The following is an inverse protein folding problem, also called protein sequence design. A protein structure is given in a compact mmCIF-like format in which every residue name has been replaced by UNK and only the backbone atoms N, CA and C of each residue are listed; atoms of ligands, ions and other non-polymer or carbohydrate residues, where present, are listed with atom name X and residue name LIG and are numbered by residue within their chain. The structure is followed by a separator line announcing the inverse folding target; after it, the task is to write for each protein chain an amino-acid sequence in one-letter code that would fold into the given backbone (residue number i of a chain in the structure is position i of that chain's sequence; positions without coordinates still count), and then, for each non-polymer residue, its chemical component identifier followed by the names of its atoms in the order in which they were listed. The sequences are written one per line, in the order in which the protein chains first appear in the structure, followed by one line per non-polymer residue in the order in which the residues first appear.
data_IF_757163139347
#
_entry.id   IF_757163139347
#
_cell.length_a   1.000
_cell.length_b   1.000
_cell.length_c   1.000
_cell.angle_alpha   90.00
_cell.angle_beta   90.00
_cell.angle_gamma   90.00
#
_symmetry.space_group_name_H-M   'P 1'
#
loop_
_entity.id
_entity.type
_entity.pdbx_description
1 polymer ?
#
# COMPACT_ATOMS: atom_id res chain seq x y z
N UNK A 1 -22.60 8.44 -22.33
CA UNK A 1 -22.33 7.50 -22.29
C UNK A 1 -23.05 6.79 -20.74
N UNK A 2 -24.22 5.87 -20.91
CA UNK A 2 -24.40 5.21 -19.94
C UNK A 2 -22.99 4.04 -19.23
N UNK A 3 -22.71 4.31 -18.04
CA UNK A 3 -22.12 3.55 -17.05
C UNK A 3 -22.84 3.05 -15.78
N UNK A 4 -22.04 2.18 -15.16
CA UNK A 4 -22.84 2.08 -13.84
C UNK A 4 -21.82 2.43 -12.67
N UNK A 5 -21.97 3.22 -11.83
CA UNK A 5 -21.60 3.77 -10.67
C UNK A 5 -21.99 2.54 -9.37
N UNK A 6 -20.94 1.95 -8.80
CA UNK A 6 -20.99 1.29 -7.50
C UNK A 6 -20.88 2.53 -6.03
N UNK A 7 -21.34 2.39 -5.55
CA UNK A 7 -21.71 3.36 -4.31
C UNK A 7 -21.04 2.29 -2.84
N UNK A 8 -19.89 2.59 -2.31
CA UNK A 8 -19.00 1.56 -1.06
C UNK A 8 -18.94 2.44 -0.26
N UNK A 9 -19.38 1.31 0.99
CA UNK A 9 -18.51 1.48 2.14
C UNK A 9 -17.07 0.72 2.43
N UNK A 10 -16.29 1.72 3.53
CA UNK A 10 -15.06 0.43 3.97
C UNK A 10 -15.32 -0.61 4.37
N UNK A 11 -16.54 -0.63 5.37
CA UNK A 11 -16.94 -1.84 5.77
C UNK A 11 -17.61 -3.08 5.14
N UNK A 12 -17.74 -2.86 3.94
CA UNK A 12 -18.40 -3.78 2.86
C UNK A 12 -17.56 -4.30 1.78
N UNK A 13 -17.62 -5.13 0.72
CA UNK A 13 -17.28 -5.76 -0.20
C UNK A 13 -18.36 -5.58 -1.16
N UNK A 14 -19.62 -5.33 -1.10
CA UNK A 14 -20.45 -5.41 -1.90
C UNK A 14 -20.91 -4.07 -1.61
N UNK A 15 -21.60 -3.34 -2.90
CA UNK A 15 -21.89 -2.11 -3.15
C UNK A 15 -23.44 -1.46 -1.76
N UNK A 16 -23.38 -0.82 -1.89
CA UNK A 16 -24.89 -0.19 -0.58
C UNK A 16 -25.57 -0.06 -1.95
N UNK A 17 -25.29 0.96 -3.35
CA UNK A 17 -26.19 0.94 -4.62
C UNK A 17 -25.42 0.64 -6.05
N UNK A 18 -26.04 0.59 -6.69
CA UNK A 18 -25.36 0.18 -8.02
C UNK A 18 -26.51 1.37 -8.79
N UNK A 19 -25.79 2.58 -9.26
CA UNK A 19 -26.67 3.43 -10.12
C UNK A 19 -26.09 3.77 -11.65
N UNK A 20 -27.23 3.51 -12.49
CA UNK A 20 -26.72 4.22 -13.97
C UNK A 20 -26.60 5.50 -13.92
N UNK A 21 -25.65 6.00 -14.23
CA UNK A 21 -24.92 7.39 -14.84
C UNK A 21 -24.41 7.68 -16.48
N UNK A 22 -24.95 8.99 -16.86
CA UNK A 22 -24.34 9.54 -17.80
C UNK A 22 -22.69 9.79 -17.38
N UNK A 23 -21.82 8.88 -18.50
CA UNK A 23 -20.13 9.35 -17.99
C UNK A 23 -20.08 10.84 -18.19
N UNK A 24 -20.61 11.23 -19.32
CA UNK A 24 -19.74 12.72 -19.36
C UNK A 24 -20.36 13.37 -18.32
N UNK A 25 -21.77 13.35 -17.98
CA UNK A 25 -22.48 14.55 -16.24
C UNK A 25 -21.42 13.95 -15.37
N UNK A 26 -21.43 12.73 -15.14
CA UNK A 26 -20.44 12.43 -13.68
C UNK A 26 -19.08 12.59 -13.58
N UNK A 27 -17.94 13.10 -15.15
CA UNK A 27 -17.05 14.06 -14.48
C UNK A 27 -16.75 15.08 -15.48
N UNK A 28 -17.51 15.71 -15.96
CA UNK A 28 -17.79 17.12 -16.94
C UNK A 28 -17.99 18.17 -14.77
N UNK A 29 -16.87 19.33 -14.94
CA UNK A 29 -17.45 20.08 -13.90
C UNK A 29 -18.77 20.60 -13.45
N UNK A 30 -19.26 20.53 -12.72
CA UNK A 30 -20.83 20.61 -12.10
C UNK A 30 -21.25 22.09 -13.02
N UNK A 31 -22.56 21.60 -12.89
CA UNK A 31 -23.18 23.55 -13.80
C UNK A 31 -23.26 24.10 -12.64
N UNK A 32 -23.44 25.56 -12.59
CA UNK A 32 -23.50 26.32 -11.49
C UNK A 32 -24.82 25.87 -10.90
N UNK A 33 -24.72 25.88 -9.27
CA UNK A 33 -26.42 25.75 -8.59
C UNK A 33 -26.88 27.39 -8.59
N UNK A 34 -28.33 27.05 -8.80
CA UNK A 34 -29.01 28.31 -8.44
C UNK A 34 -28.87 29.02 -7.12
N UNK A 35 -28.33 27.85 -6.05
CA UNK A 35 -27.89 28.20 -4.74
C UNK A 35 -26.77 28.02 -4.36
N UNK A 36 -25.90 28.73 -3.34
CA UNK A 36 -24.53 28.33 -2.64
C UNK A 36 -24.62 26.82 -2.39
N UNK A 37 -23.37 26.43 -2.66
CA UNK A 37 -23.53 25.09 -2.41
C UNK A 37 -21.95 24.65 -1.39
N UNK A 38 -22.24 24.29 -0.44
CA UNK A 38 -21.00 24.01 0.79
C UNK A 38 -20.26 23.17 0.10
N UNK A 39 -19.48 23.47 -0.02
CA UNK A 39 -18.02 22.30 -0.21
C UNK A 39 -17.38 21.92 1.03
N UNK A 40 -17.13 20.58 1.41
CA UNK A 40 -16.36 20.01 2.40
C UNK A 40 -14.84 20.97 2.25
N UNK A 41 -14.20 20.93 0.91
CA UNK A 41 -12.93 20.83 0.26
C UNK A 41 -13.15 20.90 -0.92
N UNK A 42 -11.68 21.97 -1.81
CA UNK A 42 -11.84 22.45 -2.77
C UNK A 42 -11.41 20.68 -3.53
N UNK A 43 -11.64 20.77 -5.13
CA UNK A 43 -11.52 19.90 -5.79
C UNK A 43 -10.65 20.14 -6.86
N UNK A 44 -8.90 19.79 -6.56
CA UNK A 44 -7.63 19.79 -6.72
C UNK A 44 -7.56 18.94 -7.97
N UNK A 45 -7.21 18.77 -9.03
CA UNK A 45 -6.59 17.23 -10.08
C UNK A 45 -6.39 16.11 -8.89
N UNK A 46 -6.03 15.11 -9.23
CA UNK A 46 -5.39 14.29 -8.39
C UNK A 46 -3.62 14.36 -8.32
N UNK A 47 -2.95 14.15 -7.94
CA UNK A 47 -1.44 14.20 -7.73
C UNK A 47 -1.16 12.47 -7.47
N UNK A 48 0.02 12.08 -8.26
CA UNK A 48 0.90 10.77 -8.35
C UNK A 48 2.38 10.88 -7.71
N UNK A 49 2.74 10.25 -6.87
CA UNK A 49 3.99 10.00 -6.49
C UNK A 49 4.79 9.14 -6.84
N UNK A 50 6.04 9.00 -7.95
CA UNK A 50 6.48 8.07 -8.55
C UNK A 50 7.60 8.00 -7.74
N UNK A 51 7.83 6.47 -7.33
CA UNK A 51 9.05 6.03 -6.92
C UNK A 51 9.51 4.80 -8.25
N UNK A 52 10.83 4.91 -8.57
CA UNK A 52 10.88 4.14 -9.27
C UNK A 52 11.57 2.40 -8.97
N UNK A 53 10.91 1.91 -9.94
CA UNK A 53 11.09 0.18 -9.92
C UNK A 53 12.15 -0.90 -9.98
N UNK A 54 13.38 0.37 -11.12
CA UNK A 54 14.49 0.11 -10.88
C UNK A 54 15.54 0.41 -9.46
N UNK A 55 16.19 -0.79 -8.98
CA UNK A 55 16.59 -0.74 -7.69
C UNK A 55 18.15 0.33 -8.70
N UNK A 56 18.10 1.54 -7.25
CA UNK A 56 19.42 2.35 -7.76
C UNK A 56 20.18 2.09 -6.41
N UNK A 57 21.63 1.38 -6.25
CA UNK A 57 22.50 0.78 -4.97
C UNK A 57 22.55 2.66 -4.35
N UNK A 58 22.20 2.67 -3.12
CA UNK A 58 22.75 3.56 -2.47
C UNK A 58 23.25 3.02 -1.18
N UNK A 59 24.06 3.54 -0.43
CA UNK A 59 24.33 3.22 0.86
C UNK A 59 22.78 3.29 1.74
N UNK A 60 22.90 3.10 3.27
CA UNK A 60 21.57 3.11 3.65
C UNK A 60 20.62 4.24 3.34
N UNK A 61 19.49 4.12 2.82
CA UNK A 61 18.45 4.66 2.56
C UNK A 61 17.11 4.24 3.37
N UNK A 62 16.78 5.40 3.99
CA UNK A 62 15.75 5.50 5.26
C UNK A 62 14.71 5.85 4.40
N UNK A 63 13.38 4.91 4.83
CA UNK A 63 12.43 4.71 4.19
C UNK A 63 11.51 6.37 3.79
N UNK A 64 11.36 6.70 2.87
CA UNK A 64 10.03 7.37 2.61
C UNK A 64 8.72 8.15 2.47
N UNK A 65 8.51 8.68 3.66
CA UNK A 65 7.10 8.82 3.77
C UNK A 65 6.34 9.21 2.70
N UNK A 66 5.48 8.59 2.04
CA UNK A 66 4.41 9.10 1.35
C UNK A 66 3.13 9.37 1.43
N UNK A 67 2.68 9.00 2.09
CA UNK A 67 1.06 9.80 2.91
C UNK A 67 1.06 9.27 4.71
N UNK A 68 0.19 9.96 4.98
CA UNK A 68 0.56 10.19 7.20
C UNK A 68 -1.33 10.76 7.44
N UNK A 69 -1.67 9.82 8.65
CA UNK A 69 -2.56 10.55 9.06
C UNK A 69 -2.27 9.80 10.62
N UNK A 70 -3.39 10.22 11.87
CA UNK A 70 -3.11 9.49 12.85
C UNK A 70 -3.52 7.96 12.63
N UNK A 71 -3.48 7.47 11.50
CA UNK A 71 -4.07 6.04 11.71
C UNK A 71 -3.76 5.10 10.75
N UNK A 72 -2.30 5.63 9.78
CA UNK A 72 -1.66 4.85 9.28
C UNK A 72 -0.58 5.52 8.84
N UNK A 73 0.57 5.40 8.46
CA UNK A 73 1.88 5.79 7.67
C UNK A 73 1.96 4.51 6.49
N UNK A 74 2.60 5.61 5.52
CA UNK A 74 2.71 4.74 4.53
C UNK A 74 4.13 5.30 3.61
N UNK A 75 5.10 4.26 3.75
CA UNK A 75 6.45 4.82 3.33
C UNK A 75 7.06 3.67 2.48
N UNK A 76 7.92 4.26 1.47
CA UNK A 76 8.67 3.63 0.42
C UNK A 76 9.92 2.99 0.68
N UNK A 77 10.53 1.99 1.03
CA UNK A 77 12.04 1.88 0.59
C UNK A 77 12.60 0.98 -0.37
N UNK A 78 13.87 1.34 -0.27
CA UNK A 78 15.00 0.11 -0.71
C UNK A 78 16.34 0.21 0.00
N UNK A 79 16.75 -1.28 0.19
CA UNK A 79 17.50 -2.10 1.03
C UNK A 79 18.40 -2.59 -0.08
N UNK A 80 19.77 -2.49 0.28
CA UNK A 80 21.02 -3.23 -0.66
C UNK A 80 21.94 -3.77 0.57
N UNK A 81 21.80 -4.23 1.54
CA UNK A 81 22.72 -5.13 2.29
C UNK A 81 22.25 -4.99 3.69
N UNK A 82 22.63 -4.97 4.67
CA UNK A 82 21.90 -5.45 6.47
C UNK A 82 21.93 -4.00 6.93
N UNK A 83 20.22 -4.11 7.19
CA UNK A 83 20.06 -2.49 8.24
C UNK A 83 20.73 -2.54 9.45
N UNK A 84 21.63 -1.22 10.16
CA UNK A 84 22.75 -1.40 10.67
C UNK A 84 22.27 -1.63 12.55
N UNK A 85 20.59 -2.20 12.74
CA UNK A 85 20.06 -2.39 13.77
C UNK A 85 18.84 -2.94 13.75
N UNK A 86 18.62 -3.99 15.04
CA UNK A 86 17.40 -4.41 15.41
C UNK A 86 16.45 -3.24 15.36
N UNK A 87 15.34 -3.37 14.97
CA UNK A 87 14.02 -2.19 15.29
C UNK A 87 13.00 -2.92 15.89
N UNK A 88 12.19 -2.39 16.77
CA UNK A 88 11.15 -2.87 17.44
C UNK A 88 10.09 -1.80 18.00
N UNK A 89 9.38 -1.63 17.01
CA UNK A 89 7.87 -0.65 17.12
C UNK A 89 7.31 -0.83 18.12
N UNK A 90 7.09 0.27 19.20
CA UNK A 90 6.16 -0.19 20.12
C UNK A 90 5.15 0.87 20.61
N UNK A 91 4.37 1.00 19.42
CA UNK A 91 3.11 1.31 18.84
C UNK A 91 2.07 1.22 17.61
N UNK A 92 3.11 0.77 16.51
CA UNK A 92 2.29 0.02 15.80
C UNK A 92 2.40 -1.35 15.47
N UNK A 93 1.31 -2.20 14.76
CA UNK A 93 1.68 -3.33 13.61
C UNK A 93 2.66 -2.62 11.94
N UNK A 94 3.83 -3.83 11.58
CA UNK A 94 4.46 -3.25 10.33
C UNK A 94 4.32 -3.98 9.53
N UNK A 95 3.44 -3.26 8.35
CA UNK A 95 3.55 -5.02 6.90
C UNK A 95 4.18 -4.70 6.07
N UNK A 96 4.48 -4.91 5.76
CA UNK A 96 5.38 -4.58 4.43
C UNK A 96 4.89 -5.28 3.05
N UNK A 97 5.14 -4.67 1.81
CA UNK A 97 4.30 -5.34 0.29
C UNK A 97 6.19 -5.39 -0.18
N UNK A 98 6.65 -6.76 -0.44
CA UNK A 98 7.83 -6.56 -1.49
C UNK A 98 7.60 -6.91 -2.86
N UNK A 99 8.25 -5.20 -3.33
CA UNK A 99 7.77 -4.62 -4.71
C UNK A 99 8.88 -5.17 -5.68
N UNK A 100 9.95 -5.52 -5.38
CA UNK A 100 11.40 -6.11 -6.07
C UNK A 100 12.24 -6.38 -5.45
N UNK A 101 13.41 -7.51 -5.50
CA UNK A 101 14.71 -7.82 -4.98
C UNK A 101 14.23 -8.97 -4.05
N UNK A 102 15.32 -9.08 -3.49
CA UNK A 102 14.73 -9.73 -2.35
C UNK A 102 15.30 -9.54 -0.92
N UNK A 103 14.39 -10.27 0.00
CA UNK A 103 15.10 -9.42 1.44
C UNK A 103 14.55 -10.58 2.76
N UNK A 104 15.88 -10.90 3.38
CA UNK A 104 15.89 -11.45 4.22
C UNK A 104 15.28 -11.23 5.63
N UNK A 105 14.13 -11.12 6.47
CA UNK A 105 13.47 -10.54 7.63
C UNK A 105 14.11 -11.17 8.70
N UNK A 106 14.56 -11.36 9.32
CA UNK A 106 15.22 -11.40 10.70
C UNK A 106 14.87 -11.03 12.15
N UNK A 107 13.48 -11.93 12.74
CA UNK A 107 13.02 -11.56 14.14
C UNK A 107 12.85 -12.49 15.22
N UNK A 108 12.23 -12.04 15.91
CA UNK A 108 12.24 -13.16 17.13
C UNK A 108 11.28 -14.21 17.30
N UNK A 109 10.45 -13.52 16.24
CA UNK A 109 9.56 -15.02 15.60
C UNK A 109 9.52 -15.63 14.46
N UNK A 110 11.27 -15.67 14.61
CA UNK A 110 11.33 -16.61 12.65
C UNK A 110 12.30 -15.53 11.78
N UNK A 111 12.67 -16.15 10.65
CA UNK A 111 13.33 -15.96 9.65
C UNK A 111 12.30 -16.02 8.18
N UNK A 112 12.32 -15.02 7.57
CA UNK A 112 11.55 -14.83 6.23
C UNK A 112 12.23 -14.23 5.13
N UNK A 113 12.27 -15.05 3.93
CA UNK A 113 12.65 -14.74 2.90
C UNK A 113 11.84 -13.97 1.64
N UNK A 114 11.65 -12.87 1.68
CA UNK A 114 10.19 -12.08 0.76
C UNK A 114 10.94 -12.29 -0.85
N UNK A 115 10.04 -12.16 -1.36
CA UNK A 115 9.74 -12.38 -2.64
C UNK A 115 9.06 -11.43 -3.28
N UNK A 116 9.36 -10.90 -4.39
CA UNK A 116 8.23 -9.67 -5.23
C UNK A 116 6.69 -10.31 -5.48
N UNK A 117 5.64 -9.74 -4.35
CA UNK A 117 4.67 -9.85 -4.22
C UNK A 117 4.12 -10.43 -3.07
N UNK A 118 5.11 -10.77 -2.16
CA UNK A 118 4.52 -10.83 -0.55
C UNK A 118 4.58 -9.76 0.11
N UNK A 119 3.35 -10.10 1.15
CA UNK A 119 2.74 -9.43 2.08
C UNK A 119 3.27 -9.81 3.77
N UNK A 120 3.71 -9.21 4.42
CA UNK A 120 3.92 -9.96 5.89
C UNK A 120 3.71 -8.66 6.78
N UNK A 121 3.24 -9.16 8.24
CA UNK A 121 2.99 -8.33 9.52
C UNK A 121 4.05 -8.73 10.27
N UNK A 122 5.12 -8.05 11.19
CA UNK A 122 5.18 -7.90 11.89
C UNK A 122 4.78 -7.34 13.11
N UNK A 123 4.28 -7.94 14.04
CA UNK A 123 3.42 -7.32 15.26
C UNK A 123 4.18 -6.55 16.10
N UNK A 124 3.31 -5.49 16.53
CA UNK A 124 4.36 -4.56 17.80
C UNK A 124 4.92 -5.39 18.73
N UNK A 125 6.21 -4.53 18.97
CA UNK A 125 6.48 -5.08 19.97
C UNK A 125 8.11 -6.72 20.17
N UNK A 126 8.08 -6.30 18.23
CA UNK A 126 8.52 -7.63 18.02
C UNK A 126 10.43 -7.04 17.05
N UNK A 127 11.35 -7.45 17.58
CA UNK A 127 12.17 -7.33 17.60
C UNK A 127 12.56 -7.74 15.93
N UNK A 128 13.13 -6.62 14.77
CA UNK A 128 13.47 -7.47 13.80
C UNK A 128 14.63 -6.87 12.61
N UNK A 129 15.07 -7.31 12.21
CA UNK A 129 16.49 -6.61 11.54
C UNK A 129 15.77 -7.18 9.61
N UNK A 130 16.57 -6.37 8.56
CA UNK A 130 16.67 -6.78 7.13
C UNK A 130 17.68 -6.97 6.94
N UNK A 131 17.81 -7.89 5.86
CA UNK A 131 19.40 -7.95 4.59
C UNK A 131 18.53 -7.86 3.63
N UNK A 132 18.53 -6.51 3.08
CA UNK A 132 18.15 -6.55 1.37
C UNK A 132 19.38 -6.77 0.35
N UNK A 133 18.77 -7.43 -0.71
CA UNK A 133 19.16 -7.68 -1.93
C UNK A 133 18.91 -6.79 -3.22
N UNK A 134 19.16 -5.70 -3.06
CA UNK A 134 18.27 -5.35 -4.56
C UNK A 134 16.92 -5.16 -4.31
N UNK A 135 16.28 -4.86 -2.98
CA UNK A 135 15.37 -5.13 -2.14
C UNK A 135 14.34 -3.33 -2.76
N UNK A 136 13.25 -3.62 -2.65
CA UNK A 136 12.27 -2.63 -2.65
C UNK A 136 11.27 -2.99 -2.24
N UNK A 137 10.36 -1.88 -1.42
CA UNK A 137 9.18 -2.51 -0.74
C UNK A 137 8.43 -0.88 -0.16
N UNK A 138 7.01 -1.55 0.09
CA UNK A 138 6.09 -0.65 0.48
C UNK A 138 5.80 -1.20 1.92
N UNK A 139 6.25 0.01 2.95
CA UNK A 139 5.72 -0.17 4.77
C UNK A 139 4.53 0.57 4.76
N UNK A 140 3.21 -0.19 5.75
CA UNK A 140 2.56 0.38 6.02
C UNK A 140 2.72 0.41 7.94
N UNK A 141 2.54 0.93 8.63
CA UNK A 141 2.28 1.60 9.98
C UNK A 141 1.34 1.37 10.57
N UNK A 142 0.53 0.55 11.16
CA UNK A 142 -0.66 0.71 11.80
C UNK A 142 -0.98 0.49 13.40
N UNK A 143 -1.22 1.68 14.15
CA UNK A 143 -1.20 1.64 15.26
C UNK A 143 -2.24 0.76 16.23
N UNK A 144 -3.39 0.55 15.23
CA UNK A 144 -4.77 -0.06 15.71
C UNK A 144 -4.24 -2.07 15.41
N UNK A 145 -5.19 -3.09 16.22
CA UNK A 145 -5.14 -4.07 15.90
C UNK A 145 -5.39 -4.94 14.75
N UNK A 146 -4.04 -5.34 13.63
CA UNK A 146 -4.68 -5.91 12.32
C UNK A 146 -5.05 -6.90 12.35
N UNK A 147 -6.09 -7.29 11.89
CA UNK A 147 -6.57 -8.85 11.39
C UNK A 147 -6.02 -9.53 10.04
N UNK A 148 -5.50 -10.70 9.80
CA UNK A 148 -5.11 -11.16 8.67
C UNK A 148 -6.33 -12.19 8.07
N UNK A 149 -6.84 -11.46 6.71
CA UNK A 149 -7.73 -11.87 6.13
C UNK A 149 -7.81 -12.95 5.59
N UNK A 150 -6.21 -13.20 4.64
CA UNK A 150 -6.39 -14.19 3.76
C UNK A 150 -5.27 -15.27 4.42
N UNK A 151 -5.64 -16.31 3.51
CA UNK A 151 -4.42 -17.87 4.67
C UNK A 151 -2.97 -17.69 4.17
N UNK A 152 -2.09 -18.22 4.96
CA UNK A 152 -1.13 -17.80 5.01
C UNK A 152 -0.24 -18.87 3.93
N UNK A 153 0.51 -18.22 3.01
CA UNK A 153 1.15 -18.72 2.44
C UNK A 153 2.37 -19.92 2.50
N UNK A 154 2.90 -19.17 3.51
CA UNK A 154 4.14 -19.60 4.41
C UNK A 154 4.29 -18.77 5.57
N UNK A 155 4.98 -19.78 6.69
CA UNK A 155 5.17 -18.90 7.61
C UNK A 155 7.05 -18.62 7.85
N UNK A 156 7.14 -17.75 9.20
CA UNK A 156 8.49 -17.74 9.31
C UNK A 156 9.08 -18.95 9.77
N UNK A 157 10.76 -19.28 9.79
CA UNK A 157 10.88 -20.48 10.40
C UNK A 157 12.47 -19.95 11.37
N UNK A 158 12.62 -21.27 12.00
CA UNK A 158 13.59 -21.18 13.16
C UNK A 158 14.66 -21.13 12.10
N UNK A 159 15.21 -20.61 10.94
CA UNK A 159 16.51 -20.64 10.54
C UNK A 159 17.93 -19.92 10.89
N UNK A 160 19.03 -20.95 10.62
CA UNK A 160 20.41 -20.59 11.27
C UNK A 160 21.40 -21.14 10.18
N UNK A 161 22.02 -20.16 9.78
CA UNK A 161 22.71 -19.18 10.15
C UNK A 161 21.09 -18.14 9.30
N UNK A 162 20.39 -17.54 9.45
CA UNK A 162 19.53 -16.35 8.84
C UNK A 162 19.79 -16.18 7.65
N UNK A 163 20.65 -15.85 6.87
CA UNK A 163 21.47 -15.70 5.52
C UNK A 163 22.74 -16.18 5.62
N UNK A 164 23.37 -16.35 4.22
CA UNK A 164 24.77 -16.66 4.30
C UNK A 164 25.62 -15.97 4.41
N UNK A 165 26.75 -16.23 4.96
CA UNK A 165 27.84 -15.69 5.85
C UNK A 165 27.09 -14.89 6.99
N UNK A 166 26.22 -14.59 7.84
CA UNK A 166 25.94 -13.87 9.16
C UNK A 166 26.89 -15.11 9.95
N UNK A 167 26.80 -14.54 10.93
CA UNK A 167 27.88 -14.50 11.88
C UNK A 167 27.05 -13.98 13.13
N UNK A 168 27.10 -14.55 14.25
CA UNK A 168 26.25 -13.83 15.38
C UNK A 168 27.36 -13.05 16.28
N UNK A 169 26.46 -11.67 16.87
CA UNK A 169 27.49 -10.86 17.61
C UNK A 169 26.78 -9.91 18.30
N UNK A 170 27.20 -9.06 18.83
CA UNK A 170 26.47 -7.79 19.38
C UNK A 170 26.05 -7.25 18.50
N UNK A 171 24.71 -6.95 18.80
CA UNK A 171 23.93 -5.91 17.39
C UNK A 171 23.40 -4.85 18.91
N UNK A 172 22.74 -3.13 17.64
CA UNK A 172 22.04 -2.40 18.41
C UNK A 172 21.03 -2.61 18.33
N UNK A 173 20.00 -2.50 19.13
CA UNK A 173 18.23 -2.53 19.42
C UNK A 173 17.83 -1.32 19.49
N UNK A 174 16.99 -0.43 18.11
CA UNK A 174 16.02 0.54 18.76
C UNK A 174 14.80 0.28 18.91
N UNK A 175 14.29 1.15 20.06
CA UNK A 175 12.71 1.05 20.27
C UNK A 175 12.45 2.30 19.63
N UNK A 176 11.55 2.02 18.73
CA UNK A 176 10.97 3.18 18.13
C UNK A 176 9.19 3.84 18.40
N UNK A 177 8.99 4.73 18.21
CA UNK A 177 7.65 5.53 18.33
C UNK A 177 7.11 5.88 16.80
N UNK A 178 6.34 5.14 16.23
CA UNK A 178 6.10 5.63 14.23
C UNK A 178 5.57 6.35 13.82
N UNK A 179 4.23 6.23 15.08
CA UNK A 179 3.14 7.51 14.92
C UNK A 179 3.11 8.61 15.65
N UNK A 180 3.82 8.53 16.80
CA UNK A 180 4.00 9.81 17.64
C UNK A 180 5.13 10.85 17.51
N UNK A 181 4.88 11.73 17.10
CA UNK A 181 5.95 12.80 17.05
C UNK A 181 6.50 12.74 16.33
N UNK A 182 6.31 12.31 14.92
CA UNK A 182 7.38 11.67 13.78
C UNK A 182 8.72 10.77 13.65
N UNK A 183 7.92 9.92 14.11
CA UNK A 183 8.91 8.68 14.24
C UNK A 183 9.96 8.65 14.88
N UNK A 184 10.67 8.30 16.20
CA UNK A 184 11.41 8.42 16.61
C UNK A 184 12.00 7.24 17.39
N UNK A 185 13.70 6.68 17.32
CA UNK A 185 13.99 6.42 18.17
C UNK A 185 13.91 6.61 19.87
N UNK A 186 12.82 6.02 20.63
CA UNK A 186 13.43 6.64 22.08
C UNK A 186 14.34 6.09 22.91
N UNK A 187 15.07 4.45 22.75
CA UNK A 187 16.57 3.95 23.12
C UNK A 187 16.37 3.34 22.15
N UNK A 188 18.09 3.07 22.36
CA UNK A 188 19.02 2.47 21.71
C UNK A 188 20.29 1.28 22.88
N UNK A 189 19.86 0.23 22.81
CA UNK A 189 20.96 -0.44 23.73
C UNK A 189 21.67 -2.03 22.81
N UNK A 190 22.51 -2.56 23.60
CA UNK A 190 23.44 -3.69 23.00
C UNK A 190 22.13 -5.01 23.20
N UNK A 191 22.73 -6.06 22.24
CA UNK A 191 21.83 -7.17 22.08
C UNK A 191 23.07 -8.31 22.06
N UNK A 192 22.49 -9.41 22.34
CA UNK A 192 23.25 -10.41 21.71
C UNK A 192 22.39 -11.14 20.86
N UNK A 193 22.52 -11.05 19.29
CA UNK A 193 22.24 -11.44 18.22
C UNK A 193 21.79 -12.99 18.41
N UNK A 194 22.54 -13.68 18.52
CA UNK A 194 22.07 -15.05 18.86
C UNK A 194 21.01 -15.31 19.84
N UNK A 195 21.27 -14.84 21.02
CA UNK A 195 20.10 -14.89 22.00
C UNK A 195 18.60 -13.85 21.56
N UNK A 196 18.80 -13.00 20.63
CA UNK A 196 17.44 -12.27 19.99
C UNK A 196 17.14 -13.47 19.56
N UNK A 197 17.70 -13.80 18.62
CA UNK A 197 16.66 -14.84 17.44
C UNK A 197 16.57 -16.30 17.95
N UNK A 198 16.85 -16.67 18.93
CA UNK A 198 17.08 -17.94 19.32
C UNK A 198 15.37 -17.78 20.14
N UNK A 199 15.10 -16.75 20.63
CA UNK A 199 13.52 -16.42 20.77
C UNK A 199 12.56 -17.47 20.06
N UNK A 200 12.59 -17.35 19.22
CA UNK A 200 12.15 -18.16 18.18
C UNK A 200 11.43 -19.25 18.60
N UNK A 201 12.39 -20.12 19.27
CA UNK A 201 12.19 -21.92 20.22
C UNK A 201 11.25 -21.26 21.29
N UNK A 202 11.17 -20.60 21.98
CA UNK A 202 10.57 -19.96 22.94
C UNK A 202 9.08 -19.88 22.75
N UNK A 203 8.21 -19.88 22.10
CA UNK A 203 6.96 -19.34 21.28
C UNK A 203 6.77 -19.95 20.49
N UNK A 204 5.47 -20.35 19.89
CA UNK A 204 4.80 -21.44 19.15
C UNK A 204 4.08 -20.02 18.06
N UNK A 205 4.28 -18.40 18.03
CA UNK A 205 3.97 -17.90 17.14
C UNK A 205 4.64 -17.36 16.32
N UNK A 206 4.31 -17.33 15.26
CA UNK A 206 4.98 -17.29 13.56
C UNK A 206 4.32 -16.03 12.87
N UNK A 207 5.03 -15.34 12.20
CA UNK A 207 4.67 -14.42 10.92
C UNK A 207 4.31 -14.92 9.83
N UNK A 208 3.35 -14.60 9.52
CA UNK A 208 2.43 -15.25 7.98
C UNK A 208 2.86 -14.29 6.53
N UNK A 209 3.05 -14.97 5.77
CA UNK A 209 3.52 -14.47 4.28
C UNK A 209 2.14 -14.55 4.25
N UNK A 210 1.55 -13.33 3.10
CA UNK A 210 0.49 -13.42 2.40
C UNK A 210 0.98 -13.16 0.54
N UNK A 211 0.02 -13.56 0.09
CA UNK A 211 -0.21 -13.22 -0.97
C UNK A 211 -1.32 -12.85 -1.84
N UNK A 212 -1.50 -11.74 -3.17
CA UNK A 212 -3.03 -12.03 -3.80
C UNK A 212 -3.28 -13.63 -3.85
N UNK A 213 -4.60 -13.56 -4.57
CA UNK A 213 -5.69 -15.12 -4.91
C UNK A 213 -5.34 -14.48 -6.30
N UNK A 214 -4.84 -14.84 -7.07
CA UNK A 214 -4.56 -14.75 -9.06
C UNK A 214 -5.89 -15.18 -9.43
N UNK A 215 -6.98 -16.20 -8.99
CA UNK A 215 -8.90 -16.15 -8.96
C UNK A 215 -9.23 -14.89 -8.83
N UNK A 216 -8.66 -14.15 -8.02
CA UNK A 216 -9.71 -13.08 -7.45
C UNK A 216 -9.65 -11.94 -8.01
N UNK A 217 -10.53 -10.81 -8.39
CA UNK A 217 -10.09 -9.73 -8.85
C UNK A 217 -9.71 -8.60 -8.01
N UNK A 218 -10.32 -8.92 -6.36
CA UNK A 218 -9.60 -8.34 -5.46
C UNK A 218 -9.83 -9.13 -4.23
N UNK A 219 -7.87 -9.29 -3.59
CA UNK A 219 -8.27 -9.93 -2.72
C UNK A 219 -7.50 -9.00 -1.33
N UNK A 220 -8.49 -9.61 -0.29
CA UNK A 220 -8.38 -8.50 1.32
C UNK A 220 -7.17 -9.37 1.97
N UNK A 221 -6.28 -8.93 2.60
CA UNK A 221 -4.95 -9.06 2.97
C UNK A 221 -5.06 -8.81 4.59
N UNK A 222 -5.41 -7.38 4.97
CA UNK A 222 -5.39 -7.19 6.39
C UNK A 222 -6.21 -6.00 6.38
N UNK A 223 -7.16 -6.19 7.42
CA UNK A 223 -7.93 -5.48 7.95
C UNK A 223 -8.04 -4.73 9.51
N UNK A 224 -8.53 -3.38 9.77
CA UNK A 224 -9.16 -3.03 11.19
C UNK A 224 -10.40 -2.60 11.20
N UNK A 225 -10.81 -1.59 12.17
CA UNK A 225 -12.12 -1.09 11.86
C UNK A 225 -11.93 0.31 10.95
N UNK A 226 -10.86 0.39 10.38
CA UNK A 226 -10.83 1.76 10.06
C UNK A 226 -9.88 1.60 8.68
N UNK A 227 -9.24 0.97 8.24
CA UNK A 227 -8.42 0.48 7.52
C UNK A 227 -8.63 -1.04 6.73
N UNK A 228 -8.63 -0.97 5.39
CA UNK A 228 -8.45 -2.23 4.49
C UNK A 228 -7.48 -2.14 3.93
N UNK A 229 -6.64 -3.12 3.79
CA UNK A 229 -5.51 -3.30 2.50
C UNK A 229 -5.77 -4.65 1.90
N UNK A 230 -5.40 -4.64 0.62
CA UNK A 230 -5.28 -5.71 -0.25
C UNK A 230 -4.68 -5.32 -1.74
N UNK A 231 -4.67 -6.22 -2.48
CA UNK A 231 -4.75 -6.17 -3.65
C UNK A 231 -5.72 -6.21 -4.85
N UNK A 232 -5.79 -5.55 -6.29
CA UNK A 232 -6.65 -5.66 -7.04
C UNK A 232 -6.04 -5.67 -8.13
N UNK A 233 -6.54 -6.65 -8.93
CA UNK A 233 -6.29 -7.47 -10.09
C UNK A 233 -6.68 -6.67 -11.21
N UNK A 234 -6.02 -6.08 -12.12
CA UNK A 234 -6.78 -5.60 -13.71
C UNK A 234 -6.56 -6.89 -14.91
N UNK A 235 -6.99 -6.58 -15.56
CA UNK A 235 -7.30 -7.41 -17.29
C UNK A 235 -7.65 -6.17 -18.04
N UNK A 236 -7.01 -6.58 -19.25
CA UNK A 236 -7.57 -5.33 -20.43
C UNK A 236 -8.99 -5.80 -20.53
N UNK A 237 -9.79 -4.63 -21.20
CA UNK A 237 -11.02 -4.83 -21.61
C UNK A 237 -12.44 -4.64 -20.63
N UNK A 238 -13.30 -4.47 -20.91
CA UNK A 238 -14.33 -4.45 -20.24
C UNK A 238 -14.94 -3.01 -20.32
N UNK A 239 -16.29 -3.05 -19.86
CA UNK A 239 -17.14 -2.07 -19.21
C UNK A 239 -16.35 -1.57 -18.54
N UNK A 240 -16.49 0.33 -18.28
CA UNK A 240 -15.93 0.47 -17.48
C UNK A 240 -17.36 1.06 -16.24
N UNK A 241 -16.75 0.50 -15.00
CA UNK A 241 -17.55 0.69 -13.81
C UNK A 241 -17.13 1.64 -13.01
N UNK A 242 -17.22 2.29 -12.45
CA UNK A 242 -16.82 3.40 -11.84
C UNK A 242 -17.48 2.78 -10.44
N UNK A 243 -16.69 3.18 -9.61
CA UNK A 243 -16.41 2.77 -7.68
C UNK A 243 -16.60 4.27 -6.95
N UNK A 244 -17.20 4.48 -5.90
CA UNK A 244 -17.34 5.35 -4.86
C UNK A 244 -17.24 5.22 -3.82
N UNK A 245 -16.44 5.49 -3.06
CA UNK A 245 -16.03 4.97 -1.31
C UNK A 245 -16.77 6.36 -0.81
N UNK A 246 -17.62 5.91 0.12
CA UNK A 246 -18.36 7.08 0.96
C UNK A 246 -17.91 7.60 2.39
N UNK A 247 -16.55 6.66 2.76
CA UNK A 247 -16.48 7.26 3.89
C UNK A 247 -14.89 6.55 3.84
N UNK A 248 -14.42 6.72 2.97
CA UNK A 248 -12.88 6.24 3.15
C UNK A 248 -12.04 6.69 1.93
N UNK A 249 -10.83 7.19 2.14
CA UNK A 249 -9.77 7.43 1.04
C UNK A 249 -9.45 6.16 0.36
N UNK A 250 -8.74 6.32 -0.52
CA UNK A 250 -8.14 5.15 -1.38
C UNK A 250 -6.59 5.44 -1.81
N UNK A 251 -5.88 4.97 -1.07
CA UNK A 251 -4.57 5.10 -2.06
C UNK A 251 -4.34 3.89 -2.87
N UNK A 252 -3.83 3.89 -4.25
CA UNK A 252 -3.46 2.88 -4.84
C UNK A 252 -1.88 3.27 -5.16
N UNK A 253 -1.27 2.00 -4.83
CA UNK A 253 0.22 2.09 -5.47
C UNK A 253 0.14 0.82 -6.60
N UNK A 254 0.80 1.50 -8.04
CA UNK A 254 0.58 0.71 -9.19
C UNK A 254 1.92 -0.40 -9.28
N UNK A 255 1.67 -1.76 -9.26
CA UNK A 255 2.67 -2.89 -8.50
C UNK A 255 2.94 -3.33 -9.80
N UNK A 256 2.00 -3.46 -11.00
CA UNK A 256 2.19 -4.23 -12.05
C UNK A 256 1.46 -4.08 -13.22
N UNK A 257 1.57 -3.48 -14.40
CA UNK A 257 1.20 -3.44 -15.71
C UNK A 257 0.48 -1.74 -15.53
N UNK A 258 0.37 -1.19 -17.05
CA UNK A 258 -0.24 0.04 -17.35
C UNK A 258 -1.71 0.18 -16.93
N UNK A 259 -2.23 1.42 -16.26
CA UNK A 259 -3.76 1.78 -16.70
C UNK A 259 -3.55 3.30 -16.15
N UNK A 260 -5.23 3.63 -17.13
CA UNK A 260 -5.66 5.15 -16.80
C UNK A 260 -6.90 4.61 -15.96
N UNK A 261 -6.32 6.01 -14.85
CA UNK A 261 -7.09 6.00 -13.80
C UNK A 261 -8.55 7.28 -14.47
N UNK A 262 -9.00 7.26 -14.71
CA UNK A 262 -10.62 8.35 -14.59
C UNK A 262 -11.08 8.30 -13.60
N UNK A 263 -11.32 9.72 -13.16
CA UNK A 263 -11.64 10.09 -11.82
C UNK A 263 -12.95 11.47 -12.23
N UNK A 264 -13.37 12.09 -11.44
CA UNK A 264 -14.22 13.50 -11.39
C UNK A 264 -13.27 14.83 -11.03
N UNK A 265 -11.84 14.27 -10.13
CA UNK A 265 -10.61 15.35 -10.17
C UNK A 265 -9.56 15.16 -11.39
N UNK A 266 -10.04 14.45 -12.52
CA UNK A 266 -9.25 14.04 -13.91
C UNK A 266 -9.13 12.98 -13.96
N UNK A 267 -7.77 12.63 -14.93
CA UNK A 267 -7.42 11.11 -15.92
C UNK A 267 -5.84 11.48 -15.85
N UNK A 268 -5.62 10.31 -15.19
CA UNK A 268 -4.12 10.02 -15.41
C UNK A 268 -3.90 8.77 -15.55
N UNK A 269 -2.76 8.02 -16.64
CA UNK A 269 -2.23 7.15 -16.68
C UNK A 269 -1.27 6.91 -15.69
N UNK A 270 -1.49 5.63 -15.11
CA UNK A 270 -0.24 5.08 -13.95
C UNK A 270 0.79 3.91 -14.78
N UNK A 271 1.89 4.05 -14.38
CA UNK A 271 2.66 2.79 -14.28
C UNK A 271 3.79 2.34 -13.00
N UNK A 272 4.21 1.06 -13.37
CA UNK A 272 4.31 0.52 -11.89
C UNK A 272 5.68 1.87 -11.02
N UNK A 273 5.35 1.76 -9.86
CA UNK A 273 5.73 2.56 -8.95
C UNK A 273 5.13 3.64 -9.02
N UNK A 274 3.96 3.88 -9.40
CA UNK A 274 3.23 5.06 -9.08
C UNK A 274 2.05 5.03 -7.74
N UNK A 275 1.97 6.03 -6.80
CA UNK A 275 1.09 6.00 -5.97
C UNK A 275 -0.05 7.04 -6.38
N UNK A 276 -1.03 7.02 -6.02
CA UNK A 276 -2.11 7.89 -5.85
C UNK A 276 -3.12 7.99 -5.23
N UNK A 277 -4.03 8.99 -4.78
CA UNK A 277 -5.26 9.03 -3.49
C UNK A 277 -6.22 9.21 -4.69
N UNK A 278 -7.14 8.68 -4.24
CA UNK A 278 -8.72 8.66 -4.74
C UNK A 278 -9.10 9.59 -3.16
N UNK A 279 -9.48 10.53 -3.13
CA UNK A 279 -10.02 11.10 -1.74
C UNK A 279 -11.84 10.39 -1.39
N UNK A 280 -11.80 10.30 -0.55
CA UNK A 280 -13.44 10.07 -0.35
C UNK A 280 -14.36 10.29 -0.95
N UNK A 281 -15.99 9.71 -1.88
CA UNK A 281 -16.53 10.36 -2.33
C UNK A 281 -16.38 10.85 -3.51
N UNK A 282 -15.16 10.90 -3.74
CA UNK A 282 -14.96 10.70 -5.82
C UNK A 282 -14.79 9.48 -6.05
N UNK A 283 -15.68 9.23 -7.25
CA UNK A 283 -15.85 8.48 -8.11
C UNK A 283 -14.86 8.36 -9.04
N UNK A 284 -14.38 6.84 -9.17
CA UNK A 284 -13.08 6.34 -10.33
C UNK A 284 -13.64 4.83 -10.85
N UNK A 285 -12.78 5.56 -12.11
CA UNK A 285 -12.85 3.61 -12.83
C UNK A 285 -11.34 3.61 -13.18
N UNK A 286 -10.88 2.43 -13.80
CA UNK A 286 -9.20 1.87 -14.38
C UNK A 286 -9.65 1.71 -15.27
N UNK A 287 -9.10 1.50 -16.47
CA UNK A 287 -8.93 0.81 -17.87
C UNK A 287 -7.47 0.76 -17.99
N UNK A 288 -7.42 -0.58 -18.11
CA UNK A 288 -6.09 -1.05 -18.22
C UNK A 288 -5.96 -1.73 -19.22
N UNK A 289 -4.91 -1.70 -20.00
CA UNK A 289 -3.80 -1.75 -21.43
C UNK A 289 -3.88 -3.50 -21.15
N UNK A 290 -2.99 -3.99 -20.35
CA UNK A 290 -2.94 -4.88 -19.89
C UNK A 290 -2.91 -5.32 -18.60
N UNK A 291 -2.58 -6.84 -18.64
CA UNK A 291 -3.30 -7.78 -17.19
C UNK A 291 -1.84 -6.71 -16.36
N UNK A 292 -2.47 -6.66 -14.96
CA UNK A 292 -1.39 -5.58 -13.94
C UNK A 292 -2.43 -6.19 -12.70
N UNK A 293 -1.77 -5.38 -11.61
CA UNK A 293 -2.16 -5.29 -10.41
C UNK A 293 -2.06 -3.88 -9.61
N UNK A 294 -3.16 -3.74 -8.47
CA UNK A 294 -2.08 -2.14 -7.47
C UNK A 294 -2.44 -2.92 -6.16
N UNK A 295 -1.63 -2.30 -5.30
CA UNK A 295 -1.97 -2.32 -3.81
C UNK A 295 -3.34 -1.32 -3.73
N UNK A 296 -4.50 -1.69 -3.00
CA UNK A 296 -5.49 -0.57 -2.45
C UNK A 296 -5.65 -0.45 -1.15
N UNK A 297 -5.11 0.37 -0.88
CA UNK A 297 -5.40 0.47 1.06
C UNK A 297 -6.85 1.92 0.85
N UNK A 298 -7.40 1.73 1.56
CA UNK A 298 -8.65 2.10 2.13
C UNK A 298 -8.48 2.71 3.29
N UNK A 299 -8.62 4.00 3.97
CA UNK A 299 -8.41 4.79 5.06
C UNK A 299 -9.88 5.19 5.40
N UNK A 300 -10.27 5.43 6.38
CA UNK A 300 -11.26 6.00 7.14
C UNK A 300 -11.33 7.21 7.09
N UNK A 301 -9.81 7.76 7.36
CA UNK A 301 -9.91 9.12 7.44
C UNK A 301 -8.98 10.04 6.62
N UNK A 302 -9.13 10.83 6.32
CA UNK A 302 -8.22 12.05 5.04
C UNK A 302 -6.59 11.39 5.13
N UNK A 303 -6.25 10.75 4.34
CA UNK A 303 -4.79 10.54 4.36
C UNK A 303 -4.02 11.15 3.37
N UNK A 304 -3.24 12.20 4.24
CA UNK A 304 -2.56 13.51 3.54
C UNK A 304 -1.57 13.12 2.30
N UNK A 305 -1.10 13.30 1.15
CA UNK A 305 0.32 13.52 0.59
C UNK A 305 1.14 14.05 1.36
N UNK A 306 2.76 13.60 2.08
CA UNK A 306 3.67 14.14 2.68
C UNK A 306 4.79 14.12 1.72
N UNK A 307 5.03 13.29 0.71
CA UNK A 307 5.74 13.38 -0.42
C UNK A 307 5.24 14.35 -1.11
N UNK A 308 7.03 14.87 -2.31
CA UNK A 308 6.48 15.75 -3.49
C UNK A 308 5.49 14.86 -4.13
N UNK A 309 4.46 15.68 -4.97
CA UNK A 309 4.19 15.26 -6.74
C UNK A 309 5.00 15.66 -7.58
N UNK A 310 5.20 14.37 -8.04
CA UNK A 310 5.30 13.97 -9.60
C UNK A 310 5.29 14.39 -10.68
N UNK A 311 3.68 14.24 -11.21
CA UNK A 311 2.96 14.62 -11.79
C UNK A 311 1.22 14.89 -11.02
N UNK A 312 0.27 15.18 -11.96
CA UNK A 312 -0.67 15.25 -11.45
C UNK A 312 -1.84 15.11 -12.64
N UNK A 313 -3.12 14.75 -12.44
CA UNK A 313 -4.02 14.16 -13.40
C UNK A 313 -4.48 15.55 -14.37
N UNK A 314 -4.57 14.93 -15.57
CA UNK A 314 -5.12 15.88 -16.70
C UNK A 314 -6.50 16.27 -16.66
N UNK A 315 -7.34 17.27 -16.61
CA UNK A 315 -8.87 17.64 -16.91
C UNK A 315 -9.20 16.57 -17.66
N UNK A 316 -10.69 16.55 -17.68
CA UNK A 316 -11.48 15.65 -18.17
C UNK A 316 -12.03 16.56 -19.49
N UNK A 317 -11.40 15.95 -20.34
CA UNK A 317 -11.84 16.09 -21.93
C UNK A 317 -12.79 14.85 -22.54
N UNK A 318 -14.14 15.23 -23.01
CA UNK A 318 -15.05 14.46 -24.01
C UNK A 318 -14.32 13.39 -25.05
N UNK A 319 -13.39 13.71 -25.84
CA UNK A 319 -12.38 13.26 -26.39
C UNK A 319 -11.53 12.72 -26.12
N UNK A 320 -11.02 12.87 -24.55
CA UNK A 320 -10.68 11.70 -24.03
C UNK A 320 -11.01 10.49 -23.65
N UNK A 321 -11.68 9.99 -23.67
CA UNK A 321 -12.94 8.63 -22.87
C UNK A 321 -12.82 7.79 -24.25
N UNK A 322 -13.01 8.26 -25.64
CA UNK A 322 -13.11 6.87 -26.64
C UNK A 322 -11.81 6.30 -26.67
N UNK A 323 -10.39 7.50 -26.44
CA UNK A 323 -9.61 6.81 -27.09
C UNK A 323 -8.96 5.60 -25.88
N UNK A 324 -9.68 5.38 -24.81
CA UNK A 324 -9.16 4.55 -23.41
C UNK A 324 -10.61 3.49 -23.46
N UNK A 325 -10.89 3.48 -24.68
CA UNK A 325 -12.14 2.33 -25.06
C UNK A 325 -11.49 1.35 -25.76
N UNK A 326 -10.95 -0.14 -25.04
CA UNK A 326 -9.84 -1.21 -25.62
C UNK A 326 -11.25 -2.09 -26.74
N UNK A 327 -10.75 -2.04 -27.81
CA UNK A 327 -11.75 -2.36 -28.70
C UNK A 327 -11.73 -3.92 -28.13
N UNK A 328 -12.75 -4.89 -28.23
CA UNK A 328 -12.86 -6.07 -27.48
C UNK A 328 -12.08 -7.02 -28.84
N UNK A 329 -10.98 -7.33 -29.12
CA UNK A 329 -10.71 -8.04 -30.21
C UNK A 329 -11.33 -9.65 -30.68
#
# INVERSE_FOLDING_TARGET
MSVVEDVMVLGSDQPLRSIVRDEHLLLSPPHPPKVPVKLWEEHPPLTVVHYPQQYESEAFAPPRGVYENDEIRVEWQKLDGRQPFYHRNCDVDEISYQIGGERTLMSELGVIEFQPGDFSRIPRGVAHDNYGREDSHVLFYIPAPVTELAPAQRESGAVFPPFPGWQPGEANEAITQCMAALGHDITVFGVDEQLLLEQVHQEDRRMAVLRADPGQDVTRLYTTDRIRLGMVTTTPGGQRRYRRTLDADEIQYQAHGHRTLITQRGIVDLEPGDFVRIPLGISHASVATEPGDYVSLLSHRELPQVAETTRTADAYTPERLPSLTVEAR
#
